data_IF_272108666014
#
_entry.id   IF_272108666014
#
_cell.length_a   1.000
_cell.length_b   1.000
_cell.length_c   1.000
_cell.angle_alpha   90.00
_cell.angle_beta   90.00
_cell.angle_gamma   90.00
#
_symmetry.space_group_name_H-M   'P 1'
#
loop_
_entity.id
_entity.type
_entity.pdbx_description
1 polymer ?
#
# COMPACT_ATOMS: atom_id res chain seq x y z
N UNK A 1 -32.50 -7.64 -4.78
CA UNK A 1 -31.52 -6.70 -4.47
C UNK A 1 -29.97 -7.57 -4.45
N UNK A 2 -29.16 -7.66 -4.91
CA UNK A 2 -27.63 -8.65 -5.51
C UNK A 2 -26.63 -8.55 -3.87
N UNK A 3 -26.49 -9.48 -3.18
CA UNK A 3 -25.84 -9.36 -2.46
C UNK A 3 -24.36 -8.41 -2.21
N UNK A 4 -23.83 -7.11 -1.62
CA UNK A 4 -22.60 -6.49 -2.43
C UNK A 4 -21.51 -7.46 -1.66
N UNK A 5 -20.57 -7.46 -2.23
CA UNK A 5 -19.83 -8.35 -1.52
C UNK A 5 -19.11 -7.29 -0.25
N UNK A 6 -18.65 -7.53 0.91
CA UNK A 6 -17.88 -6.64 1.95
C UNK A 6 -16.92 -6.67 1.61
N UNK A 7 -16.05 -5.23 1.47
CA UNK A 7 -14.73 -5.35 1.74
C UNK A 7 -14.00 -4.55 2.99
N UNK A 8 -12.78 -5.10 3.41
CA UNK A 8 -12.23 -4.29 4.30
C UNK A 8 -10.75 -4.23 3.74
N UNK A 9 -10.78 -2.69 3.75
CA UNK A 9 -9.23 -2.06 3.26
C UNK A 9 -8.57 -1.59 4.75
N UNK A 10 -7.38 -1.90 5.48
CA UNK A 10 -6.63 -1.62 6.57
C UNK A 10 -5.58 -1.11 5.96
N UNK A 11 -5.25 0.07 6.72
CA UNK A 11 -3.80 0.42 6.34
C UNK A 11 -2.80 0.99 7.07
N UNK A 12 -1.61 0.95 7.12
CA UNK A 12 -0.31 1.52 8.01
C UNK A 12 0.06 2.75 7.31
N UNK A 13 0.25 3.78 8.05
CA UNK A 13 0.85 5.17 7.10
C UNK A 13 1.62 5.69 8.08
N UNK A 14 2.99 6.56 7.54
CA UNK A 14 3.80 7.13 8.20
C UNK A 14 3.84 8.47 8.07
N UNK A 15 3.66 8.97 6.92
CA UNK A 15 3.48 10.07 6.34
C UNK A 15 2.06 10.68 5.38
N UNK A 16 1.06 9.57 5.82
CA UNK A 16 -0.03 9.99 5.09
C UNK A 16 -0.46 9.28 3.81
N UNK A 17 0.80 9.03 2.84
CA UNK A 17 0.37 8.19 1.26
C UNK A 17 -0.68 7.66 0.94
N UNK A 18 -0.25 6.41 1.76
CA UNK A 18 -1.05 5.13 2.02
C UNK A 18 -2.49 5.68 2.10
N UNK A 19 -3.03 6.69 3.54
CA UNK A 19 -4.50 6.90 3.38
C UNK A 19 -4.95 7.22 2.03
N UNK A 20 -4.54 8.39 1.20
CA UNK A 20 -4.93 8.47 -0.42
C UNK A 20 -5.41 7.57 -1.22
N UNK A 21 -4.17 6.61 -0.95
CA UNK A 21 -3.94 5.15 -1.97
C UNK A 21 -4.95 3.92 -1.79
N UNK A 22 -5.30 4.01 0.16
CA UNK A 22 -6.23 3.40 0.30
C UNK A 22 -7.77 3.65 -0.09
N UNK A 23 -7.78 5.14 0.08
CA UNK A 23 -9.12 5.76 -0.24
C UNK A 23 -9.70 5.72 -1.90
N UNK A 24 -8.61 5.83 -2.65
CA UNK A 24 -8.72 5.84 -4.04
C UNK A 24 -9.56 4.40 -4.08
N UNK A 25 -8.30 3.12 -4.19
CA UNK A 25 -8.90 1.85 -4.15
C UNK A 25 -10.27 1.58 -3.46
N UNK A 26 -10.77 2.52 -2.40
CA UNK A 26 -12.10 2.56 -1.68
C UNK A 26 -13.31 2.91 -2.85
N UNK A 27 -12.95 4.14 -3.29
CA UNK A 27 -13.47 4.64 -4.41
C UNK A 27 -13.54 3.70 -5.57
N UNK A 28 -12.72 3.40 -6.16
CA UNK A 28 -12.87 1.91 -7.12
C UNK A 28 -14.19 1.28 -6.37
N UNK A 29 -13.42 0.37 -5.87
CA UNK A 29 -14.46 -0.88 -5.52
C UNK A 29 -15.65 -0.41 -5.02
N UNK A 30 -16.28 0.72 -4.61
CA UNK A 30 -17.36 1.08 -4.45
C UNK A 30 -18.21 1.14 -5.81
N UNK A 31 -17.40 1.84 -6.31
CA UNK A 31 -18.22 1.52 -8.34
C UNK A 31 -18.47 0.77 -8.97
N UNK A 32 -17.30 -0.54 -8.73
CA UNK A 32 -17.66 -1.95 -9.08
C UNK A 32 -18.46 -2.64 -7.99
N UNK A 33 -19.40 -1.83 -7.05
CA UNK A 33 -20.51 -2.49 -6.35
C UNK A 33 -20.23 -3.22 -4.93
N UNK A 34 -18.66 -3.16 -4.49
CA UNK A 34 -18.41 -3.63 -3.23
C UNK A 34 -19.13 -2.25 -2.20
N UNK A 35 -19.48 -2.94 -0.85
CA UNK A 35 -19.42 -2.28 0.69
C UNK A 35 -18.61 -2.57 1.12
N UNK A 36 -17.58 -1.06 0.78
CA UNK A 36 -16.10 -0.96 1.21
C UNK A 36 -16.12 -0.12 2.28
N UNK A 37 -15.25 -0.39 3.81
CA UNK A 37 -15.06 -0.29 5.15
C UNK A 37 -13.85 0.07 4.98
N UNK A 38 -12.72 1.47 5.45
CA UNK A 38 -11.57 1.90 4.86
C UNK A 38 -11.00 2.22 6.87
N UNK A 39 -9.99 1.43 6.96
CA UNK A 39 -9.71 1.47 8.61
C UNK A 39 -8.00 2.03 8.19
N UNK A 40 -7.96 3.06 9.34
CA UNK A 40 -6.56 3.56 9.48
C UNK A 40 -6.36 2.74 10.79
N UNK A 41 -5.36 1.60 11.00
CA UNK A 41 -4.65 1.19 11.57
C UNK A 41 -3.68 1.28 12.97
N UNK A 42 -4.15 2.61 12.83
CA UNK A 42 -3.21 3.57 14.27
C UNK A 42 -4.52 4.20 14.72
N UNK A 43 -5.65 4.53 13.84
CA UNK A 43 -7.11 4.83 14.87
C UNK A 43 -8.06 4.12 15.05
N UNK A 44 -8.19 2.76 14.31
CA UNK A 44 -9.20 2.22 14.91
C UNK A 44 -8.71 0.03 14.48
N UNK A 45 -8.72 -0.66 16.04
CA UNK A 45 -8.29 -1.44 16.26
C UNK A 45 -9.60 -3.07 15.65
N UNK A 46 -9.20 -3.45 14.53
CA UNK A 46 -10.06 -4.50 14.01
C UNK A 46 -10.13 -5.41 14.82
N UNK A 47 -11.19 -5.78 15.38
CA UNK A 47 -11.60 -7.11 16.63
C UNK A 47 -12.48 -8.22 15.45
N UNK A 48 -12.99 -8.26 14.27
CA UNK A 48 -13.49 -8.84 13.97
C UNK A 48 -13.45 -8.35 12.33
N UNK A 49 -13.24 -9.61 11.61
CA UNK A 49 -13.38 -9.72 10.06
C UNK A 49 -13.86 -10.38 9.48
N UNK A 50 -15.08 -11.09 10.09
CA UNK A 50 -15.91 -12.71 9.62
C UNK A 50 -16.87 -12.24 8.58
N UNK A 51 -17.33 -10.73 8.94
CA UNK A 51 -18.53 -10.07 7.46
C UNK A 51 -17.67 -9.80 6.69
N UNK A 52 -16.61 -9.56 6.23
CA UNK A 52 -15.88 -9.08 4.41
C UNK A 52 -15.58 -10.67 4.24
N UNK A 53 -15.86 -10.33 2.92
CA UNK A 53 -15.33 -11.54 2.10
C UNK A 53 -14.01 -11.14 1.16
N UNK A 54 -13.74 -9.53 1.18
CA UNK A 54 -12.42 -8.99 0.72
C UNK A 54 -11.55 -8.64 1.94
N UNK A 55 -10.47 -8.36 2.23
CA UNK A 55 -9.66 -8.01 2.75
C UNK A 55 -8.31 -7.56 2.34
N UNK A 56 -8.00 -5.90 2.25
CA UNK A 56 -7.42 -5.43 1.01
C UNK A 56 -6.27 -5.15 2.46
N UNK A 57 -4.67 -5.21 2.79
CA UNK A 57 -4.00 -4.94 4.19
C UNK A 57 -2.91 -3.85 3.01
N UNK A 58 -2.78 -2.52 3.21
CA UNK A 58 -2.08 -2.01 2.90
C UNK A 58 -1.51 -1.38 3.74
N UNK A 59 0.06 -0.98 3.47
CA UNK A 59 1.12 -0.16 4.23
C UNK A 59 2.45 0.68 3.69
N UNK A 60 2.21 1.53 4.28
CA UNK A 60 3.68 2.58 3.68
C UNK A 60 4.97 1.84 4.12
N UNK A 61 5.88 1.68 3.37
CA UNK A 61 7.19 0.90 3.74
C UNK A 61 8.30 1.80 3.37
N UNK A 62 9.02 2.06 4.54
CA UNK A 62 10.34 2.37 4.22
C UNK A 62 11.43 2.06 5.13
N UNK A 63 12.70 1.45 4.42
CA UNK A 63 13.95 1.22 4.46
C UNK A 63 13.46 -0.76 4.82
N UNK A 64 12.42 -1.06 3.89
CA UNK A 64 11.66 -2.24 3.43
C UNK A 64 10.97 -2.88 4.68
N UNK A 65 10.36 -2.10 5.60
CA UNK A 65 9.69 -2.46 6.67
C UNK A 65 8.11 -1.50 6.50
N UNK A 66 7.11 -2.65 6.63
CA UNK A 66 5.91 -2.15 6.89
C UNK A 66 5.93 -0.96 7.89
N UNK A 67 4.54 -0.55 8.54
CA UNK A 67 4.40 0.18 9.45
C UNK A 67 3.18 -0.98 10.44
N UNK A 68 4.34 -1.04 11.26
CA UNK A 68 4.09 -2.72 12.48
C UNK A 68 2.58 -2.38 12.96
N UNK A 69 1.85 -1.75 13.17
CA UNK A 69 0.08 -1.83 13.23
C UNK A 69 -0.54 -2.78 11.73
N UNK A 70 -0.08 -2.16 10.78
CA UNK A 70 -0.82 -3.18 9.31
C UNK A 70 0.06 -4.42 9.44
N UNK A 71 1.45 -4.65 9.75
CA UNK A 71 2.35 -6.06 9.90
C UNK A 71 1.30 -7.01 11.25
N UNK A 72 0.78 -6.14 12.12
CA UNK A 72 0.63 -7.00 13.23
C UNK A 72 -1.09 -7.68 13.43
N UNK A 73 -1.64 -7.04 12.23
CA UNK A 73 -3.00 -7.35 11.81
C UNK A 73 -2.37 -8.82 10.91
N UNK A 74 -1.62 -8.65 10.06
CA UNK A 74 -1.75 -9.55 9.53
C UNK A 74 -1.03 -10.77 10.22
N UNK A 75 -0.47 -10.76 11.04
CA UNK A 75 0.42 -11.42 12.10
C UNK A 75 -0.95 -11.79 13.05
N UNK A 76 -2.09 -11.64 13.28
CA UNK A 76 -3.00 -11.63 14.37
C UNK A 76 -4.34 -11.95 13.34
N UNK A 77 -4.36 -11.84 12.20
CA UNK A 77 -5.47 -12.50 11.55
C UNK A 77 -4.92 -13.62 10.39
N UNK A 78 -4.10 -13.95 10.59
CA UNK A 78 -3.26 -15.13 9.24
C UNK A 78 -4.07 -16.12 9.18
N UNK A 79 -4.82 -16.66 10.32
CA UNK A 79 -5.90 -17.58 10.18
C UNK A 79 -7.08 -17.32 9.51
N UNK A 80 -7.74 -16.48 9.85
CA UNK A 80 -8.65 -16.06 9.43
C UNK A 80 -8.85 -15.69 7.60
N UNK A 81 -7.62 -15.07 7.40
CA UNK A 81 -7.23 -14.57 5.96
C UNK A 81 -6.96 -15.89 5.53
N UNK A 82 -7.01 -16.78 5.56
CA UNK A 82 -6.90 -18.34 4.93
C UNK A 82 -8.21 -18.28 4.07
N UNK A 83 -9.53 -18.15 4.54
CA UNK A 83 -10.74 -18.10 4.40
C UNK A 83 -11.18 -16.71 3.28
N UNK A 84 -10.26 -15.95 3.50
CA UNK A 84 -10.84 -14.27 3.16
C UNK A 84 -9.96 -14.19 1.27
N UNK A 85 -10.79 -13.38 0.79
CA UNK A 85 -9.81 -13.10 -0.62
C UNK A 85 -9.20 -11.80 -0.09
N UNK A 86 -7.77 -12.51 -0.17
CA UNK A 86 -6.75 -11.36 0.50
C UNK A 86 -6.24 -10.75 -0.51
N UNK A 87 -5.89 -9.34 0.19
CA UNK A 87 -4.87 -8.57 -1.42
C UNK A 87 -4.25 -8.06 -0.14
N UNK A 88 -2.98 -7.57 -0.99
CA UNK A 88 -2.14 -6.78 -0.33
C UNK A 88 -1.13 -5.95 -1.05
N UNK A 89 -1.06 -4.31 -0.50
CA UNK A 89 -0.66 -3.52 -1.39
C UNK A 89 0.32 -2.37 -0.13
N UNK A 90 1.45 -1.84 -0.99
CA UNK A 90 2.23 -0.91 -0.63
C UNK A 90 2.11 0.03 -1.15
N UNK A 91 2.68 1.42 -0.56
CA UNK A 91 2.94 2.59 -1.15
C UNK A 91 4.74 3.00 -0.65
N UNK A 92 5.57 2.70 -1.91
CA UNK A 92 7.16 3.22 -1.15
C UNK A 92 7.89 4.20 -2.24
N UNK A 93 8.84 3.92 -1.94
CA UNK A 93 9.64 4.85 -2.79
C UNK A 93 10.31 3.91 -4.33
N UNK A 94 10.22 3.16 -4.27
CA UNK A 94 10.64 2.08 -5.66
C UNK A 94 10.87 2.77 -6.96
N UNK A 95 9.21 3.90 -7.02
CA UNK A 95 9.42 4.36 -8.49
C UNK A 95 10.73 5.17 -9.13
N UNK A 96 11.61 5.17 -7.73
CA UNK A 96 12.95 5.51 -8.19
C UNK A 96 13.63 5.06 -8.40
N UNK A 97 14.10 4.06 -8.10
CA UNK A 97 15.15 2.79 -8.53
C UNK A 97 14.59 2.42 -9.84
N UNK A 98 12.99 2.11 -9.87
CA UNK A 98 12.24 1.66 -11.56
C UNK A 98 13.09 2.87 -12.50
N UNK A 99 12.85 4.01 -12.24
CA UNK A 99 13.22 4.74 -13.50
C UNK A 99 14.69 5.15 -13.62
N UNK A 100 15.38 4.90 -12.40
CA UNK A 100 17.02 4.63 -12.79
C UNK A 100 17.40 3.58 -13.62
N UNK A 101 16.31 2.82 -13.92
CA UNK A 101 16.96 1.39 -14.19
C UNK A 101 17.67 0.64 -13.36
N UNK A 102 17.55 0.36 -12.01
CA UNK A 102 18.12 -0.37 -11.01
C UNK A 102 16.63 -1.42 -10.57
N UNK A 103 16.96 -2.53 -11.40
CA UNK A 103 16.12 -3.38 -11.39
C UNK A 103 16.83 -4.85 -9.79
N UNK A 104 17.86 -4.71 -9.65
CA UNK A 104 17.80 -5.51 -8.62
C UNK A 104 17.42 -5.02 -7.17
N UNK A 105 17.47 -3.44 -6.78
CA UNK A 105 16.74 -2.90 -5.62
C UNK A 105 15.58 -2.89 -6.21
N UNK A 106 14.55 -2.86 -7.05
CA UNK A 106 13.19 -3.06 -7.29
C UNK A 106 12.86 -4.52 -6.94
N UNK A 107 13.62 -5.61 -7.21
CA UNK A 107 13.37 -6.79 -6.94
C UNK A 107 13.23 -6.98 -5.51
N UNK A 108 14.13 -6.47 -4.89
CA UNK A 108 14.47 -6.94 -3.40
C UNK A 108 13.70 -5.78 -2.61
N UNK A 109 13.64 -4.50 -3.05
CA UNK A 109 12.35 -4.63 -2.40
C UNK A 109 11.10 -4.80 -2.14
N UNK A 110 10.55 -5.12 -3.60
CA UNK A 110 9.31 -5.80 -3.86
C UNK A 110 9.20 -7.29 -2.64
N UNK A 111 10.36 -7.81 -2.91
CA UNK A 111 10.51 -9.37 -2.28
C UNK A 111 10.19 -8.99 -1.04
N UNK A 112 11.47 -8.28 -0.20
CA UNK A 112 11.18 -7.94 1.13
C UNK A 112 9.44 -7.31 1.77
N UNK A 113 9.04 -6.40 0.86
CA UNK A 113 7.66 -5.67 1.32
C UNK A 113 6.44 -6.56 0.98
N UNK A 114 6.75 -7.41 0.14
CA UNK A 114 5.29 -9.03 -0.10
C UNK A 114 5.77 -10.23 -0.17
N UNK A 115 6.39 -10.74 -0.88
CA UNK A 115 6.83 -11.78 -1.18
C UNK A 115 7.00 -12.55 0.37
N UNK A 116 8.48 -12.06 1.17
CA UNK A 116 8.95 -11.95 2.70
C UNK A 116 7.96 -12.35 3.34
N UNK A 117 6.64 -11.12 3.35
CA UNK A 117 5.64 -11.02 4.26
C UNK A 117 4.53 -12.09 3.79
N UNK A 118 3.70 -12.52 2.85
CA UNK A 118 3.67 -13.81 2.05
C UNK A 118 3.96 -15.08 2.88
N UNK A 119 5.48 -15.19 2.90
CA UNK A 119 6.09 -16.31 3.01
C UNK A 119 6.08 -16.80 4.79
N UNK A 120 6.37 -15.67 5.44
CA UNK A 120 6.80 -15.39 6.59
C UNK A 120 5.29 -15.99 7.42
N UNK A 121 4.44 -15.42 7.19
CA UNK A 121 3.13 -15.48 7.79
C UNK A 121 1.88 -16.63 6.93
N UNK A 122 2.36 -17.04 6.15
CA UNK A 122 1.44 -18.41 5.52
C UNK A 122 0.45 -18.09 4.70
N UNK A 123 0.56 -16.47 3.72
CA UNK A 123 -0.74 -15.86 3.36
C UNK A 123 -0.76 -16.40 1.99
N UNK A 124 -1.75 -16.41 0.83
CA UNK A 124 -2.43 -16.71 0.15
C UNK A 124 -2.88 -15.55 -0.52
N UNK A 125 -2.62 -13.87 -1.14
CA UNK A 125 -2.58 -13.14 -1.45
C UNK A 125 -3.40 -13.49 -3.05
N UNK A 126 -4.95 -13.14 -3.19
CA UNK A 126 -5.25 -13.14 -4.67
C UNK A 126 -4.84 -11.86 -5.20
N UNK A 127 -4.40 -10.74 -4.93
CA UNK A 127 -3.93 -9.46 -5.74
C UNK A 127 -2.68 -9.26 -4.68
N UNK A 128 -1.82 -8.43 -5.88
CA UNK A 128 -0.76 -7.69 -4.55
C UNK A 128 0.12 -6.46 -5.40
N UNK A 129 -0.61 -5.27 -5.16
CA UNK A 129 -0.12 -4.16 -5.43
C UNK A 129 1.11 -3.33 -4.53
N UNK A 130 1.75 -3.22 -5.96
CA UNK A 130 3.29 -2.17 -5.08
C UNK A 130 3.37 -0.77 -6.04
N UNK A 131 3.08 0.09 -5.27
CA UNK A 131 2.83 1.48 -5.56
C UNK A 131 3.98 2.69 -4.86
N UNK A 132 3.80 3.46 -5.76
CA UNK A 132 4.61 5.04 -5.55
C UNK A 132 3.64 5.22 -4.34
N UNK A 133 4.91 6.26 -3.14
CA UNK A 133 4.39 6.88 -2.04
C UNK A 133 4.23 8.37 -2.45
N UNK A 134 4.65 9.32 -1.38
CA UNK A 134 4.65 10.44 -1.46
C UNK A 134 6.26 10.56 -0.66
N UNK A 135 7.16 11.47 -0.82
CA UNK A 135 7.94 11.84 -0.54
C UNK A 135 7.68 13.54 0.11
N UNK A 136 7.86 13.83 1.21
CA UNK A 136 7.22 15.11 1.74
C UNK A 136 8.31 15.56 2.53
N UNK A 137 9.40 16.39 2.73
CA UNK A 137 10.80 16.24 3.16
C UNK A 137 10.42 17.83 4.55
N UNK A 138 9.12 18.23 4.52
CA UNK A 138 8.71 19.15 5.13
C UNK A 138 7.84 18.39 6.38
N UNK A 139 7.39 17.00 6.04
CA UNK A 139 6.75 15.92 7.56
C UNK A 139 7.87 15.41 8.01
N UNK A 140 9.07 15.84 7.20
CA UNK A 140 10.41 14.72 8.22
C UNK A 140 10.73 15.77 9.33
N UNK A 141 11.43 15.49 10.37
CA UNK A 141 12.43 15.76 11.37
C UNK A 141 13.50 16.16 10.78
N UNK A 142 14.25 16.66 11.55
CA UNK A 142 15.48 17.58 10.97
C UNK A 142 16.53 16.39 10.20
N UNK A 143 17.28 15.83 11.39
CA UNK A 143 17.94 14.47 10.80
C UNK A 143 17.81 13.68 9.76
N UNK A 144 16.46 12.95 9.59
CA UNK A 144 15.53 12.22 8.66
C UNK A 144 15.62 13.08 7.32
N UNK A 145 14.84 14.12 7.43
CA UNK A 145 14.91 15.31 6.24
C UNK A 145 16.19 15.51 5.09
N UNK A 146 17.33 16.00 6.05
CA UNK A 146 18.61 15.83 5.97
C UNK A 146 19.30 14.66 4.90
N UNK A 147 19.09 13.65 5.74
CA UNK A 147 18.96 11.96 4.85
C UNK A 147 18.74 11.60 4.22
N UNK A 148 16.91 11.47 3.75
CA UNK A 148 16.04 11.74 2.64
C UNK A 148 17.03 12.71 1.63
N UNK A 149 17.12 13.94 1.62
CA UNK A 149 17.23 14.88 0.57
C UNK A 149 18.52 14.35 -0.17
N UNK A 150 19.38 14.20 0.87
CA UNK A 150 20.91 13.46 0.09
C UNK A 150 20.67 12.16 -0.50
N UNK A 151 20.03 11.37 -0.02
CA UNK A 151 19.24 10.24 -0.78
C UNK A 151 18.77 10.45 -2.20
N UNK A 152 17.72 10.82 -1.93
CA UNK A 152 16.23 11.06 -3.04
C UNK A 152 16.38 12.10 -3.86
N UNK A 153 16.93 13.44 -3.69
CA UNK A 153 16.74 14.74 -4.17
C UNK A 153 17.09 15.06 -5.28
N UNK A 154 18.50 14.25 -5.71
CA UNK A 154 18.63 14.54 -7.17
C UNK A 154 18.24 13.29 -7.97
N UNK A 155 17.87 12.05 -7.53
CA UNK A 155 17.77 11.10 -8.14
C UNK A 155 15.89 12.18 -8.81
N UNK A 156 15.52 12.25 -7.63
CA UNK A 156 13.87 12.59 -8.00
C UNK A 156 14.09 13.92 -8.97
N UNK A 157 15.10 14.44 -8.96
CA UNK A 157 14.93 15.83 -9.81
C UNK A 157 15.48 15.33 -11.47
N UNK A 158 16.14 14.36 -11.40
CA UNK A 158 17.29 13.65 -12.45
C UNK A 158 15.86 12.95 -12.69
N UNK A 159 15.35 12.18 -12.76
CA UNK A 159 14.14 11.30 -13.52
C UNK A 159 12.79 11.82 -13.08
N UNK A 160 12.84 13.27 -13.40
CA UNK A 160 11.57 13.89 -13.38
C UNK A 160 10.27 13.56 -12.55
N UNK A 161 10.43 13.49 -11.68
CA UNK A 161 9.57 13.26 -10.73
C UNK A 161 9.52 15.41 -10.14
N UNK A 162 8.07 15.43 -10.29
CA UNK A 162 7.56 16.95 -10.54
C UNK A 162 7.61 17.04 -8.92
N UNK A 163 7.35 18.27 -8.56
CA UNK A 163 7.33 18.75 -7.13
C UNK A 163 5.30 18.97 -6.97
N UNK A 164 5.20 18.57 -5.96
CA UNK A 164 3.53 18.91 -5.94
C UNK A 164 3.60 19.64 -5.20
N UNK A 165 4.28 20.64 -4.52
CA UNK A 165 5.00 21.41 -3.40
C UNK A 165 6.47 21.16 -3.28
N UNK A 166 6.48 22.81 -2.51
CA UNK A 166 8.54 23.01 -2.50
C UNK A 166 8.33 21.87 -1.35
N UNK A 167 9.67 21.38 -2.02
CA UNK A 167 9.87 19.75 -1.25
C UNK A 167 9.20 18.60 -1.14
N UNK A 168 8.02 18.80 -2.00
CA UNK A 168 7.32 17.58 -1.97
C UNK A 168 6.95 17.27 -3.02
N UNK A 169 7.09 15.25 -3.48
CA UNK A 169 7.07 14.55 -4.74
C UNK A 169 5.66 13.38 -4.45
N UNK A 170 5.33 13.50 -5.74
CA UNK A 170 4.03 12.71 -5.97
C UNK A 170 4.88 11.36 -6.40
N UNK A 171 4.98 9.97 -6.25
CA UNK A 171 5.70 9.26 -7.16
C UNK A 171 4.74 8.18 -7.63
N UNK A 172 3.37 8.41 -6.55
CA UNK A 172 1.79 7.07 -7.34
C UNK A 172 1.86 7.55 -8.95
N UNK A 173 1.48 6.45 -9.48
CA UNK A 173 0.80 6.40 -10.43
C UNK A 173 -0.67 6.12 -10.23
N UNK A 174 -1.20 6.78 -10.63
CA UNK A 174 -2.74 6.67 -10.30
C UNK A 174 -3.75 5.89 -10.96
N UNK A 175 -3.43 5.91 -12.58
CA UNK A 175 -3.80 4.62 -13.32
C UNK A 175 -3.57 2.89 -13.11
N UNK A 176 -2.21 3.20 -12.47
CA UNK A 176 -1.74 1.92 -12.00
C UNK A 176 -2.52 1.61 -10.73
N UNK A 177 -2.74 1.95 -9.46
CA UNK A 177 -3.54 1.99 -9.18
C UNK A 177 -5.00 1.60 -8.87
N UNK A 178 -5.97 2.46 -10.12
CA UNK A 178 -7.17 2.41 -10.63
C UNK A 178 -7.17 1.03 -11.33
N UNK A 179 -6.31 0.39 -11.93
CA UNK A 179 -6.44 -0.77 -12.86
C UNK A 179 -5.77 -1.91 -12.11
N UNK A 180 -4.97 -1.66 -11.01
CA UNK A 180 -4.77 -2.83 -9.93
C UNK A 180 -6.51 -2.88 -9.18
N UNK A 181 -7.19 -1.54 -8.55
CA UNK A 181 -8.28 -2.14 -7.90
C UNK A 181 -9.53 -2.75 -8.79
N UNK A 182 -9.55 -2.12 -9.90
CA UNK A 182 -10.14 -3.02 -10.96
C UNK A 182 -10.26 -4.49 -11.14
N UNK A 183 -8.89 -4.72 -11.20
CA UNK A 183 -8.57 -5.99 -11.83
C UNK A 183 -9.19 -6.69 -9.95
N UNK A 184 -8.71 -6.22 -8.98
CA UNK A 184 -8.97 -6.80 -7.73
C UNK A 184 -10.61 -7.46 -7.22
N UNK A 185 -11.38 -6.38 -7.69
CA UNK A 185 -12.89 -6.55 -7.60
C UNK A 185 -13.18 -7.34 -8.47
N UNK A 186 -12.44 -7.90 -9.94
CA UNK A 186 -12.69 -9.01 -10.84
C UNK A 186 -12.55 -10.25 -9.66
N UNK A 187 -11.36 -10.71 -9.61
CA UNK A 187 -10.46 -11.78 -8.56
C UNK A 187 -11.17 -11.67 -7.22
N UNK A 188 -12.04 -11.40 -7.14
CA UNK A 188 -12.54 -11.49 -5.48
C UNK A 188 -14.34 -11.51 -6.06
N UNK A 189 -14.57 -11.77 -7.03
CA UNK A 189 -16.33 -12.45 -7.62
C UNK A 189 -15.62 -14.05 -7.67
N UNK A 190 -14.54 -14.36 -8.14
CA UNK A 190 -14.19 -15.31 -8.67
C UNK A 190 -14.20 -16.40 -7.42
#
# INVERSE_FOLDING_TARGET
MGVNVKALILYGTRYGATKETSEEIANILRKENFDVKVVNTKEEKVKDISDYDLVAVGSGVACNRWVNEAEDFLKKFRKELEHKKLALFVSSVEPIAEREGNTEEVAKTRKAALEDKVSKYGLKPISMGFFGGIIDFNRMGFLTRKGMEAAFKLPLQKHGFKETAPGAYDLRDWNKIRNWAKELAQKSRE
#
